data_IF_618752167682
#
_entry.id   IF_618752167682
#
_cell.length_a   1.000
_cell.length_b   1.000
_cell.length_c   1.000
_cell.angle_alpha   90.00
_cell.angle_beta   90.00
_cell.angle_gamma   90.00
#
_symmetry.space_group_name_H-M   'P 1'
#
loop_
_entity.id
_entity.type
_entity.pdbx_description
1 polymer ?
#
# COMPACT_ATOMS: atom_id res chain seq x y z
N UNK A 1 20.98 18.75 -4.96
CA UNK A 1 20.15 18.40 -6.41
C UNK A 1 20.05 17.11 -6.50
N UNK A 2 18.71 16.63 -5.77
CA UNK A 2 18.28 15.15 -5.81
C UNK A 2 17.72 15.22 -7.46
N UNK A 3 17.75 13.73 -7.94
CA UNK A 3 17.55 13.49 -9.40
C UNK A 3 15.86 13.42 -9.98
N UNK A 4 14.93 14.27 -8.76
CA UNK A 4 13.60 13.58 -8.99
C UNK A 4 13.16 14.63 -8.50
N UNK A 5 12.81 15.42 -9.24
CA UNK A 5 12.26 16.82 -8.87
C UNK A 5 10.67 16.90 -9.06
N UNK A 6 10.10 15.65 -8.97
CA UNK A 6 8.71 15.56 -9.03
C UNK A 6 7.56 15.20 -7.50
N UNK A 7 7.21 16.47 -7.35
CA UNK A 7 6.48 16.25 -6.45
C UNK A 7 5.58 15.07 -6.77
N UNK A 8 5.41 14.21 -5.35
CA UNK A 8 4.34 13.16 -5.83
C UNK A 8 2.87 13.41 -5.64
N UNK A 9 2.45 14.17 -6.39
CA UNK A 9 1.15 15.42 -6.66
C UNK A 9 -0.77 13.70 -6.59
N UNK A 10 0.22 12.87 -7.85
CA UNK A 10 -1.30 11.86 -7.23
C UNK A 10 -1.07 11.35 -5.76
N UNK A 11 0.36 11.07 -5.45
CA UNK A 11 -0.40 10.42 -3.73
C UNK A 11 -0.59 11.02 -2.61
N UNK A 12 -0.23 12.19 -3.01
CA UNK A 12 -0.39 13.80 -1.86
C UNK A 12 -1.79 13.41 -2.20
N UNK A 13 -2.64 13.52 -3.51
CA UNK A 13 -4.01 13.78 -3.49
C UNK A 13 -4.42 12.84 -3.23
N UNK A 14 -4.46 11.89 -3.09
CA UNK A 14 -4.89 10.28 -3.08
C UNK A 14 -4.55 10.34 -1.07
N UNK A 15 -3.84 10.58 -0.23
CA UNK A 15 -3.78 10.82 0.42
C UNK A 15 -4.81 11.69 1.65
N UNK A 16 -4.94 13.29 0.84
CA UNK A 16 -5.85 14.42 1.26
C UNK A 16 -7.57 13.94 0.89
N UNK A 17 -7.47 13.29 0.00
CA UNK A 17 -8.84 12.89 0.11
C UNK A 17 -9.62 11.85 0.98
N UNK A 18 -8.61 11.05 1.33
CA UNK A 18 -9.31 9.97 2.66
C UNK A 18 -9.77 10.63 4.15
N UNK A 19 -10.97 10.05 4.07
CA UNK A 19 -11.45 10.43 5.42
C UNK A 19 -11.12 9.93 6.69
N UNK A 20 -10.87 10.54 7.63
CA UNK A 20 -10.58 10.09 8.92
C UNK A 20 -11.59 9.05 9.65
N UNK A 21 -11.47 7.80 9.72
CA UNK A 21 -11.76 6.89 10.01
C UNK A 21 -11.10 6.27 11.16
N UNK A 22 -11.94 6.64 12.67
CA UNK A 22 -11.38 5.67 14.03
C UNK A 22 -11.40 4.23 13.90
N UNK A 23 -10.66 3.47 13.89
CA UNK A 23 -10.68 2.33 14.80
C UNK A 23 -10.55 1.50 15.56
N UNK A 24 -10.85 0.69 15.88
CA UNK A 24 -10.18 -0.39 17.43
C UNK A 24 -9.05 -1.03 16.60
N UNK A 25 -9.36 -2.23 15.61
CA UNK A 25 -8.26 -2.49 14.87
C UNK A 25 -8.51 -2.81 13.39
N UNK A 26 -7.06 -3.27 12.58
CA UNK A 26 -6.94 -2.73 11.47
C UNK A 26 -8.06 -3.77 10.34
N UNK A 27 -9.08 -4.34 11.15
CA UNK A 27 -9.59 -5.27 10.57
C UNK A 27 -11.28 -4.51 10.47
N UNK A 28 -11.15 -3.03 11.12
CA UNK A 28 -12.41 -2.62 10.73
C UNK A 28 -12.64 -1.86 9.42
N UNK A 29 -11.77 -1.71 9.14
CA UNK A 29 -11.69 -1.53 7.62
C UNK A 29 -11.28 -2.25 5.99
N UNK A 30 -11.82 -2.60 5.48
CA UNK A 30 -11.49 -4.01 4.94
C UNK A 30 -10.82 -3.67 3.34
N UNK A 31 -9.68 -3.69 2.98
CA UNK A 31 -9.09 -4.13 1.40
C UNK A 31 -9.15 -2.51 0.73
N UNK A 32 -10.26 -2.48 -0.53
CA UNK A 32 -10.67 -0.89 -1.18
C UNK A 32 -11.01 -0.25 -0.30
N UNK A 33 -11.37 -0.58 1.39
CA UNK A 33 -11.65 0.74 2.48
C UNK A 33 -11.01 1.33 2.47
N UNK A 34 -9.78 0.92 2.60
CA UNK A 34 -8.50 1.31 2.92
C UNK A 34 -7.84 2.65 2.17
N UNK A 35 -8.30 2.47 0.30
CA UNK A 35 -8.52 3.71 0.00
C UNK A 35 -9.09 5.05 -0.32
N UNK A 36 -10.48 4.96 0.46
CA UNK A 36 -11.07 6.06 1.32
C UNK A 36 -10.98 6.11 2.43
N UNK A 37 -10.47 5.55 3.61
CA UNK A 37 -10.61 5.86 4.85
C UNK A 37 -9.36 5.68 5.26
N UNK A 38 -9.01 6.70 5.80
CA UNK A 38 -7.47 7.05 6.59
C UNK A 38 -8.01 6.68 7.89
N UNK A 39 -7.04 5.72 8.51
CA UNK A 39 -6.79 4.70 10.06
C UNK A 39 -5.50 4.35 10.34
N UNK A 40 -5.80 4.82 11.99
CA UNK A 40 -4.50 3.61 12.50
C UNK A 40 -5.64 2.66 13.29
N UNK A 41 -4.82 1.92 13.46
CA UNK A 41 -5.49 0.60 14.56
C UNK A 41 -5.61 0.92 15.64
N UNK A 42 -6.51 1.15 16.82
CA UNK A 42 -6.50 2.06 17.74
C UNK A 42 -6.88 3.39 18.37
N UNK A 43 -6.60 4.17 17.34
CA UNK A 43 -6.92 5.58 17.26
C UNK A 43 -8.20 5.79 17.09
N UNK A 44 -9.11 5.98 18.29
CA UNK A 44 -10.64 5.71 18.30
C UNK A 44 -11.03 7.43 18.47
N UNK A 45 -10.39 8.35 18.13
CA UNK A 45 -11.05 9.53 18.14
C UNK A 45 -10.37 10.33 17.16
N UNK A 46 -11.41 11.06 16.40
CA UNK A 46 -11.52 12.08 15.22
C UNK A 46 -10.03 12.57 15.17
N UNK A 47 -9.34 13.56 16.26
CA UNK A 47 -8.61 14.65 16.68
C UNK A 47 -7.24 13.41 16.46
N UNK A 48 -7.19 12.90 17.39
CA UNK A 48 -5.56 12.01 17.17
C UNK A 48 -5.48 11.52 15.85
N UNK A 49 -6.58 10.88 14.92
CA UNK A 49 -6.24 10.08 14.08
C UNK A 49 -5.98 11.51 12.67
N UNK A 50 -6.64 12.57 12.79
CA UNK A 50 -6.40 14.09 11.97
C UNK A 50 -4.79 14.42 12.04
N UNK A 51 -4.28 14.28 13.83
CA UNK A 51 -2.90 14.42 13.89
C UNK A 51 -2.19 13.75 13.10
N UNK A 52 -2.41 12.52 13.04
CA UNK A 52 -1.47 11.23 12.18
C UNK A 52 -1.66 11.45 11.05
N UNK A 53 -3.11 12.20 10.45
CA UNK A 53 -3.33 11.90 8.95
C UNK A 53 -2.18 13.30 8.32
N UNK A 54 -2.18 14.33 9.16
CA UNK A 54 -2.01 15.71 8.88
C UNK A 54 0.25 14.96 8.93
N UNK A 55 0.71 14.56 10.27
CA UNK A 55 2.07 13.91 10.01
C UNK A 55 2.04 13.03 8.59
N UNK A 56 1.65 12.35 8.07
CA UNK A 56 1.89 11.49 7.19
C UNK A 56 1.53 12.21 6.31
N UNK A 57 1.04 13.10 5.72
CA UNK A 57 0.78 14.51 4.40
C UNK A 57 1.78 15.02 4.66
N UNK A 58 1.93 15.29 5.74
CA UNK A 58 3.62 16.24 5.68
C UNK A 58 4.44 15.90 5.39
N UNK A 59 4.80 13.96 5.67
CA UNK A 59 5.87 12.99 5.42
C UNK A 59 6.02 13.36 4.00
N UNK A 60 4.59 13.13 2.86
CA UNK A 60 5.16 12.55 1.72
C UNK A 60 5.23 14.01 1.03
N UNK A 61 4.46 15.22 1.32
CA UNK A 61 4.66 16.63 0.56
C UNK A 61 5.92 17.27 0.92
N UNK A 62 6.59 17.13 2.22
CA UNK A 62 8.18 17.96 2.12
C UNK A 62 8.80 16.53 1.86
N UNK A 63 8.81 15.37 2.05
CA UNK A 63 9.68 14.17 1.62
C UNK A 63 10.13 13.97 3.05
N UNK A 64 10.05 14.21 4.04
CA UNK A 64 10.30 13.36 5.77
C UNK A 64 10.75 12.40 5.45
N UNK A 65 11.66 12.08 6.39
CA UNK A 65 11.97 10.88 7.06
C UNK A 65 11.15 10.10 7.85
N UNK A 66 11.18 8.96 7.95
CA UNK A 66 10.65 8.08 9.50
C UNK A 66 11.08 8.33 10.59
N UNK A 67 12.41 8.70 10.86
CA UNK A 67 12.78 9.51 12.04
C UNK A 67 12.15 11.17 12.50
N UNK A 68 11.89 11.72 11.47
CA UNK A 68 10.98 12.55 11.41
C UNK A 68 9.99 12.94 11.80
N UNK A 69 9.21 11.63 11.40
CA UNK A 69 7.71 11.29 11.20
C UNK A 69 7.27 10.73 12.88
N UNK A 70 8.70 9.75 13.53
CA UNK A 70 8.69 9.42 14.68
C UNK A 70 8.61 10.44 15.56
N UNK A 71 9.33 12.01 15.49
CA UNK A 71 9.26 13.09 16.11
C UNK A 71 7.48 13.64 16.66
N UNK A 72 7.09 13.19 15.45
CA UNK A 72 5.67 14.11 16.09
C UNK A 72 4.51 12.93 16.18
N UNK A 73 4.61 11.50 15.97
CA UNK A 73 4.63 10.24 16.76
C UNK A 73 4.63 10.33 17.89
N UNK A 74 5.85 10.71 18.55
CA UNK A 74 5.99 10.88 19.78
C UNK A 74 4.87 12.24 20.51
N UNK A 75 5.11 13.38 19.99
CA UNK A 75 4.55 14.32 20.18
C UNK A 75 2.73 14.30 20.34
N UNK A 76 2.30 13.29 19.14
CA UNK A 76 0.52 13.12 19.11
C UNK A 76 0.51 12.34 20.32
N UNK A 77 1.63 11.23 20.38
CA UNK A 77 0.85 10.68 21.49
C UNK A 77 0.56 10.53 22.89
N UNK A 78 1.54 11.75 23.05
CA UNK A 78 1.99 12.99 24.34
C UNK A 78 0.64 13.40 24.40
N UNK A 79 0.02 14.33 23.52
CA UNK A 79 -0.84 15.52 23.36
C UNK A 79 -2.12 14.85 23.50
N UNK A 80 -2.37 13.43 23.05
CA UNK A 80 -3.40 12.54 23.01
C UNK A 80 -3.80 11.40 24.26
N UNK A 81 -2.74 11.47 25.04
CA UNK A 81 -2.79 10.67 26.39
C UNK A 81 -2.84 8.85 25.32
N UNK A 82 -2.54 8.75 24.31
CA UNK A 82 -2.87 7.73 23.83
C UNK A 82 -1.87 6.43 23.96
N UNK A 83 -2.40 5.25 24.43
CA UNK A 83 -2.17 4.05 24.67
C UNK A 83 -1.67 3.37 23.55
N UNK A 84 -1.11 2.71 23.04
CA UNK A 84 -0.35 1.40 21.65
C UNK A 84 -0.32 0.36 22.18
N UNK A 85 -0.26 -1.21 21.12
CA UNK A 85 0.29 -1.94 21.36
C UNK A 85 1.85 -2.12 20.77
N UNK A 86 2.90 -2.75 21.12
CA UNK A 86 4.25 -2.42 20.45
C UNK A 86 5.15 -1.88 20.86
N UNK A 87 6.52 -1.91 20.09
CA UNK A 87 7.30 -0.78 20.54
C UNK A 87 6.87 0.81 19.56
N UNK A 88 7.39 1.36 20.50
CA UNK A 88 7.48 3.19 19.49
C UNK A 88 7.76 2.80 18.15
N UNK A 89 9.22 2.11 17.76
CA UNK A 89 9.90 1.83 16.62
C UNK A 89 9.00 0.76 16.09
N UNK A 90 8.32 0.09 16.00
CA UNK A 90 7.64 -0.99 15.30
C UNK A 90 6.66 -0.08 14.91
N UNK A 91 5.47 0.64 15.95
CA UNK A 91 4.27 0.99 15.58
C UNK A 91 4.09 2.41 14.98
N UNK A 92 5.41 3.07 15.04
CA UNK A 92 5.52 4.39 14.03
C UNK A 92 6.03 3.64 12.71
N UNK A 93 6.52 2.93 12.61
CA UNK A 93 7.10 2.28 11.48
C UNK A 93 5.88 1.83 10.33
N UNK A 94 5.23 0.92 11.22
CA UNK A 94 3.69 0.13 10.60
C UNK A 94 2.76 1.51 9.76
N UNK A 95 2.37 2.42 11.36
CA UNK A 95 2.02 3.67 10.19
C UNK A 95 2.30 4.68 9.09
N UNK A 96 4.04 4.97 9.54
CA UNK A 96 4.21 5.35 7.95
C UNK A 96 4.57 4.33 6.98
N UNK A 97 5.08 3.60 7.14
CA UNK A 97 5.50 2.56 5.89
C UNK A 97 4.23 2.34 5.17
N UNK A 98 3.53 1.86 5.49
CA UNK A 98 2.19 1.11 4.96
C UNK A 98 1.36 2.32 4.24
N UNK A 99 1.39 3.79 5.09
CA UNK A 99 0.06 4.84 4.69
C UNK A 99 1.37 5.30 2.96
N UNK A 100 2.40 5.50 3.58
CA UNK A 100 3.56 6.15 2.47
C UNK A 100 3.32 5.07 1.27
N UNK A 101 3.69 4.22 0.91
CA UNK A 101 3.59 2.61 -0.21
C UNK A 101 2.10 2.68 -0.63
N UNK A 102 1.22 2.99 0.36
CA UNK A 102 0.04 2.75 -0.40
C UNK A 102 -0.33 3.71 -1.22
N UNK A 103 0.15 4.99 -0.66
CA UNK A 103 0.00 6.53 -1.29
C UNK A 103 0.57 6.35 -2.46
N UNK A 104 2.08 6.06 -2.45
CA UNK A 104 2.93 6.30 -3.77
C UNK A 104 2.45 5.01 -4.93
N UNK A 105 1.99 3.89 -4.53
CA UNK A 105 1.26 3.01 -5.30
C UNK A 105 0.17 3.29 -6.40
N UNK A 106 -0.90 4.02 -5.44
CA UNK A 106 -2.49 4.47 -5.83
C UNK A 106 -1.91 5.61 -6.66
N UNK A 107 -0.87 6.76 -6.60
CA UNK A 107 -0.21 7.47 -7.43
C UNK A 107 0.35 7.32 -8.41
N UNK A 108 1.08 6.28 -8.51
CA UNK A 108 1.59 5.66 -9.56
C UNK A 108 0.51 5.10 -10.49
N UNK A 109 -0.23 4.35 -9.63
CA UNK A 109 -1.45 3.83 -10.97
C UNK A 109 -2.01 4.44 -11.80
N UNK A 110 -2.04 6.08 -10.97
CA UNK A 110 -3.06 6.75 -12.06
C UNK A 110 -1.86 7.44 -12.90
N UNK A 111 -1.00 7.42 -12.82
CA UNK A 111 0.51 7.92 -13.99
C UNK A 111 0.64 6.66 -14.79
N UNK A 112 0.22 4.95 -14.58
CA UNK A 112 0.10 4.32 -15.43
C UNK A 112 -0.87 4.60 -16.41
N UNK A 113 -2.43 4.63 -15.74
CA UNK A 113 -3.37 4.95 -16.27
C UNK A 113 -3.74 5.50 -17.73
N UNK A 114 -2.38 6.75 -17.20
CA UNK A 114 -2.44 7.97 -18.39
C UNK A 114 -1.60 7.75 -19.45
N UNK A 115 -0.15 6.84 -19.17
CA UNK A 115 0.11 6.29 -20.37
C UNK A 115 0.15 5.31 -20.74
N UNK A 116 -1.01 4.34 -20.63
CA UNK A 116 -1.07 3.10 -21.08
C UNK A 116 -1.19 2.46 -22.63
N UNK A 117 -1.69 3.43 -22.83
CA UNK A 117 -1.53 3.17 -24.86
C UNK A 117 -0.39 3.03 -25.36
N UNK A 118 0.27 3.58 -24.37
CA UNK A 118 2.03 3.85 -24.92
C UNK A 118 3.05 3.00 -24.55
N UNK A 119 2.49 2.74 -23.28
CA UNK A 119 3.18 1.95 -22.04
C UNK A 119 2.03 0.65 -21.60
N UNK A 120 1.66 -0.50 -22.23
CA UNK A 120 1.05 -1.02 -22.04
C UNK A 120 1.27 -2.30 -21.34
N UNK A 121 2.54 -2.65 -20.69
CA UNK A 121 2.77 -3.43 -19.70
C UNK A 121 3.57 -3.06 -18.62
N UNK A 122 2.90 -3.92 -17.57
CA UNK A 122 3.83 -3.64 -16.54
C UNK A 122 4.71 -5.16 -16.08
N UNK A 123 6.09 -4.77 -15.20
CA UNK A 123 6.80 -6.00 -14.40
C UNK A 123 6.98 -5.68 -13.30
N UNK A 124 6.86 -6.51 -12.22
CA UNK A 124 6.60 -6.78 -11.25
C UNK A 124 8.08 -7.09 -10.69
N UNK A 125 8.56 -5.87 -10.09
CA UNK A 125 9.83 -5.94 -9.19
C UNK A 125 9.56 -5.89 -7.34
N UNK A 126 10.19 -6.95 -6.96
CA UNK A 126 10.24 -7.14 -6.46
C UNK A 126 11.98 -6.85 -5.70
N UNK A 127 12.02 -5.73 -4.71
CA UNK A 127 13.10 -5.95 -3.89
C UNK A 127 13.97 -6.79 -3.60
N UNK A 128 15.50 -6.86 -4.46
CA UNK A 128 16.69 -8.09 -3.99
C UNK A 128 17.01 -7.41 -2.83
N UNK A 129 17.78 -8.72 -2.21
CA UNK A 129 18.56 -8.32 -0.94
C UNK A 129 17.74 -7.99 0.40
N UNK A 130 16.53 -8.42 0.37
CA UNK A 130 15.81 -8.49 0.93
C UNK A 130 15.95 -9.42 2.52
N UNK A 131 15.94 -9.03 3.47
CA UNK A 131 16.63 -10.08 4.55
C UNK A 131 15.22 -11.24 4.72
N UNK A 132 14.19 -11.12 5.02
CA UNK A 132 13.61 -12.21 4.92
C UNK A 132 12.19 -11.85 3.47
N UNK A 133 12.58 -12.12 2.21
CA UNK A 133 11.53 -11.87 1.39
C UNK A 133 10.91 -13.01 1.00
N UNK A 134 9.00 -12.76 1.40
CA UNK A 134 7.81 -13.68 0.52
C UNK A 134 8.10 -14.16 -0.53
N UNK A 135 8.63 -15.96 -0.48
CA UNK A 135 8.57 -16.60 -1.75
C UNK A 135 8.15 -16.10 -2.99
N UNK A 136 6.38 -15.85 -3.08
CA UNK A 136 5.91 -15.55 -3.95
C UNK A 136 6.05 -14.02 -4.45
N UNK A 137 6.51 -13.33 -3.89
CA UNK A 137 6.85 -12.28 -4.26
C UNK A 137 7.91 -12.24 -5.24
N UNK A 138 9.22 -12.70 -4.83
CA UNK A 138 10.28 -13.74 -5.42
C UNK A 138 10.13 -13.95 -6.76
N UNK A 139 9.24 -14.66 -6.54
CA UNK A 139 9.16 -15.91 -8.04
C UNK A 139 7.81 -15.25 -8.68
N UNK A 140 7.25 -13.98 -8.58
CA UNK A 140 6.64 -12.53 -9.39
C UNK A 140 7.55 -11.81 -9.75
N UNK A 141 8.99 -11.90 -9.49
CA UNK A 141 10.06 -10.90 -9.72
C UNK A 141 10.20 -11.23 -11.16
N UNK A 142 10.07 -10.11 -11.85
CA UNK A 142 10.03 -9.85 -13.65
C UNK A 142 8.70 -10.89 -14.11
N UNK A 143 8.26 -11.32 -13.72
CA UNK A 143 6.31 -11.26 -14.57
C UNK A 143 5.70 -10.01 -14.66
N UNK A 144 5.53 -10.10 -16.52
CA UNK A 144 5.28 -8.85 -16.92
C UNK A 144 4.00 -9.20 -17.79
N UNK A 145 2.68 -8.89 -17.76
CA UNK A 145 1.51 -8.62 -17.48
C UNK A 145 1.06 -7.07 -18.75
N UNK A 146 -0.01 -7.35 -19.20
CA UNK A 146 -0.74 -6.01 -19.49
C UNK A 146 -1.15 -5.32 -18.35
N UNK A 147 -1.41 -3.97 -18.30
CA UNK A 147 -2.26 -2.85 -17.37
C UNK A 147 -3.21 -3.53 -16.86
N UNK A 148 -4.49 -3.84 -18.08
CA UNK A 148 -5.59 -4.29 -17.99
C UNK A 148 -5.73 -5.68 -17.32
N UNK A 149 -4.37 -6.50 -17.03
CA UNK A 149 -4.58 -7.95 -16.78
C UNK A 149 -5.18 -7.99 -15.79
N UNK A 150 -6.24 -9.09 -15.44
CA UNK A 150 -7.26 -8.59 -14.08
C UNK A 150 -6.22 -9.07 -12.54
N UNK A 151 -5.07 -10.11 -12.87
CA UNK A 151 -4.00 -10.12 -12.05
C UNK A 151 -3.96 -8.98 -11.27
N UNK A 152 -3.83 -7.74 -11.57
CA UNK A 152 -3.29 -6.23 -10.98
C UNK A 152 -4.41 -6.17 -10.58
N UNK A 153 -5.89 -6.79 -9.91
CA UNK A 153 -6.52 -6.12 -9.18
C UNK A 153 -6.21 -6.19 -7.49
N UNK A 154 -5.82 -7.90 -7.40
CA UNK A 154 -4.85 -7.76 -6.20
C UNK A 154 -4.11 -7.90 -5.90
N UNK A 155 -2.94 -8.49 -7.04
CA UNK A 155 -1.62 -8.54 -6.70
C UNK A 155 -0.63 -7.48 -6.99
N UNK A 156 -1.42 -6.22 -7.44
CA UNK A 156 -0.58 -4.91 -7.27
C UNK A 156 -0.37 -4.27 -5.87
N UNK A 157 1.42 -4.07 -6.09
CA UNK A 157 2.20 -3.81 -4.75
C UNK A 157 1.53 -2.76 -3.76
N UNK A 158 1.86 -2.58 -3.16
CA UNK A 158 2.13 -3.34 -1.61
C UNK A 158 1.20 -4.79 -1.45
N UNK A 159 1.76 -5.70 -1.61
CA UNK A 159 1.33 -7.02 -1.21
C UNK A 159 1.02 -7.23 0.07
N UNK A 160 1.36 -6.39 0.32
CA UNK A 160 1.60 -6.64 2.13
C UNK A 160 2.24 -5.77 3.22
N UNK A 161 2.08 -6.32 4.71
CA UNK A 161 2.99 -5.31 5.49
C UNK A 161 4.76 -5.29 5.74
N UNK A 162 5.18 -3.90 5.16
CA UNK A 162 6.91 -4.04 4.86
C UNK A 162 7.07 -4.41 3.70
N UNK A 163 5.65 -4.51 2.50
CA UNK A 163 6.31 -4.63 1.27
C UNK A 163 7.02 -3.99 0.65
N UNK A 164 7.86 -3.81 -0.23
CA UNK A 164 9.22 -3.07 -0.79
C UNK A 164 9.09 -3.62 -2.51
N UNK A 165 7.84 -4.44 -2.60
CA UNK A 165 7.87 -4.85 -4.50
C UNK A 165 7.02 -3.32 -5.10
N UNK A 166 6.92 -3.14 -6.40
CA UNK A 166 6.58 -2.10 -7.15
C UNK A 166 6.45 -2.84 -8.37
N UNK A 167 5.86 -2.10 -9.12
CA UNK A 167 5.70 -1.61 -10.41
C UNK A 167 6.43 -1.37 -11.76
N UNK A 168 7.09 -1.85 -12.97
CA UNK A 168 8.01 -0.93 -13.77
C UNK A 168 6.75 -0.88 -14.77
N UNK A 169 6.15 0.28 -15.21
CA UNK A 169 5.63 0.79 -16.53
C UNK A 169 6.74 0.28 -17.54
N UNK A 170 6.13 -0.86 -18.71
CA UNK A 170 6.98 -1.31 -20.00
C UNK A 170 6.11 -0.64 -21.30
N UNK A 171 7.15 0.06 -22.16
CA UNK A 171 6.65 -0.24 -23.72
C UNK A 171 6.96 -1.54 -24.60
N UNK A 172 6.63 -2.08 -25.92
CA UNK A 172 7.12 -2.83 -26.94
C UNK A 172 8.48 -2.52 -27.30
N UNK A 173 9.05 -1.21 -27.29
CA UNK A 173 10.48 -1.05 -27.26
C UNK A 173 11.26 -1.07 -25.90
N UNK A 174 10.69 -0.92 -25.06
CA UNK A 174 11.58 -1.87 -23.80
C UNK A 174 11.84 -3.23 -23.63
N UNK A 175 10.69 -3.91 -24.37
CA UNK A 175 10.67 -4.89 -24.26
C UNK A 175 11.38 -5.76 -25.28
N UNK A 176 11.51 -5.07 -26.26
CA UNK A 176 12.74 -5.55 -27.83
C UNK A 176 13.75 -4.73 -27.06
N UNK A 177 14.52 -3.90 -26.45
CA UNK A 177 15.50 -3.33 -25.94
C UNK A 177 16.38 -4.22 -24.91
N UNK A 178 15.48 -5.17 -24.05
CA UNK A 178 15.69 -6.04 -22.62
C UNK A 178 15.27 -7.46 -23.10
N UNK A 179 15.23 -7.18 -24.31
CA UNK A 179 15.21 -9.26 -25.04
C UNK A 179 13.43 -9.88 -23.91
N UNK A 180 12.97 -8.97 -23.00
CA UNK A 180 12.01 -9.46 -21.84
C UNK A 180 10.73 -9.79 -23.22
N UNK A 181 9.69 -11.06 -22.65
CA UNK A 181 8.48 -11.53 -23.33
C UNK A 181 7.66 -10.94 -22.23
N UNK A 182 6.02 -10.73 -22.99
CA UNK A 182 4.77 -10.90 -22.00
C UNK A 182 4.75 -12.37 -21.68
N UNK A 183 4.39 -12.38 -20.26
CA UNK A 183 4.07 -13.68 -19.42
C UNK A 183 2.99 -14.05 -19.99
N UNK A 184 2.45 -14.99 -19.35
CA UNK A 184 1.24 -15.72 -18.87
C UNK A 184 0.87 -15.18 -17.18
N UNK A 185 -0.62 -14.91 -17.15
CA UNK A 185 -0.66 -14.70 -15.90
C UNK A 185 -0.42 -16.08 -14.99
N UNK A 186 -0.19 -16.30 -13.69
CA UNK A 186 0.15 -17.15 -12.19
C UNK A 186 -1.52 -17.50 -12.33
N UNK A 187 -1.97 -18.67 -12.11
CA UNK A 187 -2.97 -19.00 -11.25
C UNK A 187 -2.99 -18.29 -10.10
N UNK A 188 -4.38 -17.65 -9.90
CA UNK A 188 -4.17 -17.40 -8.42
C UNK A 188 -5.30 -18.20 -7.97
N UNK A 189 -4.12 -19.32 -6.69
CA UNK A 189 -4.92 -19.92 -5.80
C UNK A 189 -4.96 -18.76 -4.42
N UNK A 190 -6.17 -19.37 -4.16
CA UNK A 190 -7.13 -19.21 -2.60
C UNK A 190 -6.76 -19.73 -1.43
N UNK A 191 -6.32 -19.01 -0.41
CA UNK A 191 -5.50 -19.77 0.66
C UNK A 191 -6.39 -19.15 2.07
N UNK A 192 -6.79 -19.94 3.04
CA UNK A 192 -7.45 -20.11 3.96
C UNK A 192 -6.62 -18.72 4.91
N UNK A 193 -6.59 -17.76 5.94
CA UNK A 193 -5.83 -17.48 7.07
C UNK A 193 -7.29 -17.25 8.16
N UNK A 194 -6.20 -17.35 8.64
CA UNK A 194 -7.75 -16.74 10.76
C UNK A 194 -6.92 -15.48 11.42
N UNK A 195 -7.91 -14.71 10.76
CA UNK A 195 -7.42 -13.03 11.33
C UNK A 195 -8.17 -12.93 12.66
N UNK A 196 -7.40 -12.22 13.36
CA UNK A 196 -8.15 -11.75 14.58
C UNK A 196 -9.19 -10.49 14.34
N UNK A 197 -10.50 -10.03 15.43
CA UNK A 197 -11.45 -9.44 14.85
C UNK A 197 -11.31 -8.34 16.19
N UNK A 198 -11.63 -7.06 16.08
CA UNK A 198 -12.06 -6.60 17.54
C UNK A 198 -12.40 -6.82 18.73
N UNK A 199 -13.64 -7.90 18.29
CA UNK A 199 -14.33 -8.80 20.07
C UNK A 199 -12.88 -10.09 20.26
N UNK A 200 -11.81 -9.78 19.47
CA UNK A 200 -10.76 -10.58 20.06
C UNK A 200 -11.41 -12.15 19.60
N UNK A 201 -12.75 -12.44 18.75
CA UNK A 201 -13.03 -13.90 17.98
C UNK A 201 -11.98 -13.73 16.75
N UNK A 202 -11.83 -15.05 16.08
CA UNK A 202 -11.24 -15.37 14.74
C UNK A 202 -11.97 -15.54 13.81
N UNK A 203 -11.81 -15.03 12.51
CA UNK A 203 -12.77 -15.17 11.21
C UNK A 203 -11.57 -15.67 10.38
N UNK A 204 -12.21 -16.85 9.53
CA UNK A 204 -11.20 -17.32 8.56
C UNK A 204 -11.85 -16.85 7.08
N UNK A 205 -10.80 -16.21 7.17
CA UNK A 205 -11.08 -15.51 5.29
C UNK A 205 -10.06 -16.03 4.24
N UNK A 206 -10.52 -15.82 2.65
CA UNK A 206 -9.88 -16.76 1.85
C UNK A 206 -9.09 -15.55 1.19
N UNK A 207 -7.85 -15.35 1.27
CA UNK A 207 -6.79 -14.73 0.41
C UNK A 207 -5.73 -14.93 -0.71
N UNK A 208 -5.60 -14.41 -1.72
CA UNK A 208 -4.80 -15.15 -2.98
C UNK A 208 -3.61 -15.30 -1.88
N UNK A 209 -2.60 -16.37 -2.36
CA UNK A 209 -1.35 -17.16 -1.80
C UNK A 209 -0.36 -16.05 -1.69
N UNK A 210 0.44 -15.66 -1.25
CA UNK A 210 1.71 -14.89 -1.05
C UNK A 210 1.08 -13.17 -0.89
N UNK A 211 -0.42 -12.80 -0.72
CA UNK A 211 -0.77 -11.53 -0.43
C UNK A 211 -1.60 -11.48 0.94
N UNK A 212 -0.75 -10.49 2.12
CA UNK A 212 -1.40 -10.43 3.34
C UNK A 212 -2.91 -9.99 3.75
N UNK A 213 -3.62 -10.31 4.22
CA UNK A 213 -4.81 -10.37 4.85
C UNK A 213 -4.71 -9.01 4.75
N UNK A 214 -5.94 -8.09 3.77
CA UNK A 214 -6.29 -6.68 3.98
C UNK A 214 -5.38 -6.46 2.93
N UNK A 215 -4.46 -6.80 1.99
CA UNK A 215 -3.59 -6.54 0.95
C UNK A 215 -4.40 -6.70 0.14
N UNK A 216 -5.50 -7.57 -0.56
CA UNK A 216 -5.98 -7.92 -1.39
C UNK A 216 -6.07 -7.11 -2.67
N UNK A 217 -6.20 -6.39 -3.21
CA UNK A 217 -6.80 -5.14 -3.51
C UNK A 217 -5.77 -3.92 -4.40
N UNK A 218 -5.91 -3.51 -5.41
CA UNK A 218 -5.08 -2.39 -5.76
C UNK A 218 -5.32 -1.09 -5.11
N UNK A 219 -4.39 -0.45 -4.22
CA UNK A 219 -4.52 1.08 -3.95
C UNK A 219 -4.90 2.05 -4.60
N UNK A 220 -5.92 2.77 -4.41
CA UNK A 220 -7.09 3.49 -5.10
C UNK A 220 -7.88 3.27 -5.68
N UNK A 221 -7.94 1.57 -6.14
CA UNK A 221 -9.40 0.86 -6.34
C UNK A 221 -10.92 1.43 -5.60
N UNK A 222 -11.59 2.04 -5.64
CA UNK A 222 -12.82 2.16 -5.32
C UNK A 222 -13.66 0.94 -4.50
N UNK A 223 -14.15 1.00 -3.22
CA UNK A 223 -14.95 0.17 -2.75
C UNK A 223 -16.16 -0.59 -3.87
N UNK A 224 -16.56 -1.65 -3.86
CA UNK A 224 -17.10 -2.25 -4.39
C UNK A 224 -18.56 -1.15 -3.91
N UNK A 225 -19.28 -0.87 -3.31
CA UNK A 225 -20.24 -0.34 -2.56
C UNK A 225 -20.50 1.31 -3.40
N UNK A 226 -19.07 1.81 -3.82
CA UNK A 226 -18.88 3.33 -4.05
C UNK A 226 -18.34 3.29 -5.49
N UNK A 227 -18.28 1.94 -6.18
CA UNK A 227 -18.21 1.39 -7.77
C UNK A 227 -19.47 2.41 -8.25
N UNK A 228 -19.70 3.06 -8.83
CA UNK A 228 -20.66 3.62 -9.70
C UNK A 228 -20.37 4.89 -10.89
#
# INVERSE_FOLDING_TARGET
MLPFDVDPVEAIDFLRAKIDMPSATWTDLWEAEHSVGFTVAGAQTKALLADFHDAVLDAIADGRSIEQFRADFDRIVADHGWSYRGSRGWRSRVIFDTNMSTAYAAGRWQQIQRVKTMRPYLRYVHLEGQKHPRPQHQAWHGLILPVDDPWWQTHYPPNGWFCHCTVMSLSERDLGRYGWTVSDAPEIVMVERSIRLSDGSLRTIEVPDGIDPGFAYRPGAMPEALAT
#
